data_IF_625698398542
#
_entry.id   IF_625698398542
#
_cell.length_a   1.000
_cell.length_b   1.000
_cell.length_c   1.000
_cell.angle_alpha   90.00
_cell.angle_beta   90.00
_cell.angle_gamma   90.00
#
_symmetry.space_group_name_H-M   'P 1'
#
loop_
_entity.id
_entity.type
_entity.pdbx_description
1 polymer ?
#
# COMPACT_ATOMS: atom_id res chain seq x y z
N UNK A 1 23.11 15.92 -3.33
CA UNK A 1 22.44 15.56 -2.87
C UNK A 1 22.80 13.62 -3.04
N UNK A 2 23.60 13.51 -2.03
CA UNK A 2 23.91 11.70 -2.46
C UNK A 2 22.72 10.97 -2.39
N UNK A 3 21.96 10.36 -3.06
CA UNK A 3 20.78 9.31 -2.65
C UNK A 3 21.81 7.99 -2.25
N UNK A 4 21.81 8.27 -1.08
CA UNK A 4 22.71 6.70 0.15
C UNK A 4 21.18 5.33 0.07
N UNK A 5 21.58 4.92 -1.22
CA UNK A 5 20.83 3.39 -1.82
C UNK A 5 21.43 2.49 -0.46
N UNK A 6 21.02 2.32 0.72
CA UNK A 6 21.08 1.18 1.35
C UNK A 6 21.67 -0.44 0.87
N UNK A 7 22.30 -0.66 0.40
CA UNK A 7 22.96 -2.16 -0.28
C UNK A 7 23.08 -2.71 0.75
N UNK A 8 21.55 -3.46 0.35
CA UNK A 8 21.14 -4.70 1.50
C UNK A 8 22.40 -5.58 1.71
N UNK A 9 22.81 -5.87 2.89
CA UNK A 9 24.25 -6.53 3.23
C UNK A 9 23.87 -7.90 2.83
N UNK A 10 24.70 -8.74 1.87
CA UNK A 10 25.01 -10.16 2.29
C UNK A 10 25.19 -10.52 3.56
N UNK A 11 24.36 -10.51 4.70
CA UNK A 11 24.75 -11.23 6.03
C UNK A 11 24.31 -12.63 5.91
N UNK A 12 25.01 -13.53 6.13
CA UNK A 12 24.49 -14.89 6.02
C UNK A 12 23.18 -14.96 6.50
N UNK A 13 22.13 -15.38 6.20
CA UNK A 13 20.98 -15.97 6.81
C UNK A 13 21.05 -16.61 7.67
N UNK A 14 20.53 -16.98 8.65
CA UNK A 14 20.50 -18.08 10.05
C UNK A 14 19.60 -19.28 9.00
N UNK A 15 20.09 -20.13 9.14
CA UNK A 15 19.43 -21.56 8.98
C UNK A 15 18.25 -21.75 8.91
N UNK A 16 18.06 -21.28 10.21
CA UNK A 16 16.58 -21.44 11.16
C UNK A 16 15.16 -20.32 10.07
N UNK A 17 16.01 -19.26 9.71
CA UNK A 17 15.30 -18.22 8.43
C UNK A 17 15.28 -19.05 7.11
N UNK A 18 16.01 -19.69 6.64
CA UNK A 18 16.06 -20.85 5.47
C UNK A 18 15.32 -21.79 5.43
N UNK A 19 15.16 -22.46 6.73
CA UNK A 19 14.30 -23.35 7.07
C UNK A 19 12.71 -22.97 6.88
N UNK A 20 12.10 -22.03 7.84
CA UNK A 20 11.00 -21.07 7.39
C UNK A 20 10.62 -20.65 6.38
N UNK A 21 11.68 -20.20 5.16
CA UNK A 21 11.12 -19.34 3.85
C UNK A 21 11.06 -21.39 2.96
N UNK A 22 11.33 -21.70 3.23
CA UNK A 22 11.31 -23.24 1.91
C UNK A 22 10.19 -23.83 2.34
N UNK A 23 9.33 -23.99 3.90
CA UNK A 23 8.27 -24.43 4.46
C UNK A 23 6.98 -23.44 3.34
N UNK A 24 7.33 -22.09 3.68
CA UNK A 24 6.11 -20.55 3.32
C UNK A 24 5.84 -21.23 1.89
N UNK A 25 7.32 -21.09 1.42
CA UNK A 25 7.12 -21.39 0.01
C UNK A 25 6.98 -22.97 -0.85
N UNK A 26 6.56 -23.70 0.20
CA UNK A 26 6.38 -25.24 -0.52
C UNK A 26 4.52 -25.04 -0.21
N UNK A 27 4.51 -24.57 1.13
CA UNK A 27 2.65 -24.13 1.32
C UNK A 27 2.52 -23.26 -0.22
N UNK A 28 2.85 -22.18 -0.27
CA UNK A 28 2.45 -21.32 -1.44
C UNK A 28 2.54 -22.09 -2.99
N UNK A 29 3.12 -23.54 -2.92
CA UNK A 29 3.51 -24.10 -4.38
C UNK A 29 2.02 -25.16 -3.92
N UNK A 30 1.94 -25.40 -3.01
CA UNK A 30 0.82 -26.71 -2.40
C UNK A 30 -0.52 -25.52 -2.62
N UNK A 31 -0.74 -24.77 -1.95
CA UNK A 31 -2.15 -23.54 -2.44
C UNK A 31 -2.15 -23.41 -4.16
N UNK A 32 -1.05 -23.08 -4.62
CA UNK A 32 -1.27 -22.72 -5.92
C UNK A 32 -2.28 -24.07 -7.22
N UNK A 33 -1.03 -25.25 -6.29
CA UNK A 33 -2.11 -27.02 -7.00
C UNK A 33 -3.33 -26.68 -6.49
N UNK A 34 -4.01 -26.41 -5.68
CA UNK A 34 -5.07 -26.55 -5.59
C UNK A 34 -6.14 -26.10 -6.81
N UNK A 35 -7.29 -27.01 -6.96
CA UNK A 35 -8.16 -26.94 -7.99
C UNK A 35 -9.05 -25.59 -8.09
N UNK A 36 -9.26 -25.06 -6.62
CA UNK A 36 -9.75 -23.52 -6.41
C UNK A 36 -8.81 -22.65 -6.80
N UNK A 37 -7.66 -22.96 -7.34
CA UNK A 37 -6.70 -21.58 -7.72
C UNK A 37 -7.31 -21.40 -9.05
N UNK A 38 -7.54 -20.58 -9.54
CA UNK A 38 -7.58 -20.87 -11.20
C UNK A 38 -6.36 -19.62 -11.43
N UNK A 39 -6.36 -19.46 -12.61
CA UNK A 39 -5.23 -18.48 -13.03
C UNK A 39 -5.42 -16.83 -12.50
N UNK A 40 -6.88 -16.78 -12.80
CA UNK A 40 -6.72 -14.92 -12.28
C UNK A 40 -7.50 -15.19 -10.68
N UNK A 41 -7.02 -16.07 -10.02
CA UNK A 41 -7.21 -15.79 -8.20
C UNK A 41 -6.04 -14.85 -7.96
N UNK A 42 -6.39 -14.67 -6.37
CA UNK A 42 -5.61 -13.36 -6.15
C UNK A 42 -5.53 -13.91 -5.08
N UNK A 43 -4.47 -13.88 -4.22
CA UNK A 43 -4.00 -14.60 -3.14
C UNK A 43 -3.60 -12.49 -2.06
N UNK A 44 -4.23 -13.24 -0.86
CA UNK A 44 -4.42 -11.82 -0.41
C UNK A 44 -3.97 -12.41 1.58
N UNK A 45 -2.75 -11.70 1.50
CA UNK A 45 -1.96 -11.94 2.75
C UNK A 45 -2.22 -10.21 3.63
N UNK A 46 -2.61 -10.51 4.84
CA UNK A 46 -2.78 -9.27 5.65
C UNK A 46 -1.72 -8.78 6.41
N UNK A 47 -1.01 -7.87 6.70
CA UNK A 47 0.00 -7.71 6.94
C UNK A 47 0.45 -7.70 8.60
N UNK A 48 1.88 -8.63 9.34
CA UNK A 48 1.93 -8.62 10.37
C UNK A 48 2.49 -7.38 11.56
N UNK A 49 2.92 -6.78 10.60
CA UNK A 49 3.64 -4.92 11.13
C UNK A 49 2.70 -4.34 10.95
N UNK A 50 2.79 -3.19 11.67
CA UNK A 50 2.17 -1.71 11.26
C UNK A 50 3.93 -0.90 10.13
N UNK A 51 3.27 -0.23 9.18
CA UNK A 51 4.27 0.44 8.24
C UNK A 51 3.97 1.86 8.59
N UNK A 52 4.61 2.98 8.16
CA UNK A 52 4.36 4.18 8.51
C UNK A 52 3.85 4.68 7.09
N UNK A 53 2.29 5.22 6.75
CA UNK A 53 1.87 5.55 5.94
C UNK A 53 1.91 6.85 5.53
N UNK A 54 2.63 7.63 6.53
CA UNK A 54 2.93 8.94 6.70
C UNK A 54 4.56 9.40 6.46
N UNK A 55 4.87 10.28 5.66
CA UNK A 55 6.08 10.26 5.49
C UNK A 55 6.25 12.01 6.56
N UNK A 56 6.89 11.34 8.07
CA UNK A 56 7.84 12.78 8.54
C UNK A 56 8.05 13.45 8.37
N UNK A 57 7.15 14.72 7.83
CA UNK A 57 7.63 16.22 7.46
C UNK A 57 8.55 16.62 7.87
N UNK A 58 10.25 16.13 7.84
CA UNK A 58 10.84 16.76 8.58
C UNK A 58 10.70 17.98 8.01
N UNK A 59 10.12 18.95 9.02
CA UNK A 59 10.03 20.28 9.19
C UNK A 59 11.61 20.87 8.16
N UNK A 60 11.58 21.62 7.52
CA UNK A 60 12.04 21.98 6.49
C UNK A 60 12.54 23.48 7.34
N UNK A 61 13.63 23.33 8.01
CA UNK A 61 13.98 24.36 9.08
C UNK A 61 14.43 25.56 7.74
N UNK A 62 13.35 26.08 7.02
CA UNK A 62 13.82 27.08 5.83
C UNK A 62 14.02 28.36 6.69
N UNK A 63 15.63 28.16 7.14
CA UNK A 63 16.20 29.05 6.50
C UNK A 63 15.51 30.56 6.22
N UNK A 64 15.25 31.09 7.69
CA UNK A 64 14.50 32.79 7.47
C UNK A 64 15.68 33.69 7.34
N UNK A 65 16.72 33.22 6.68
CA UNK A 65 18.08 34.12 6.63
C UNK A 65 18.07 34.13 4.76
N UNK A 66 17.53 35.85 4.38
CA UNK A 66 17.31 36.38 3.33
C UNK A 66 16.28 36.50 2.93
N UNK A 67 15.29 37.16 3.51
CA UNK A 67 14.46 38.20 2.85
C UNK A 67 14.87 39.32 3.36
N UNK A 68 15.66 40.02 2.60
CA UNK A 68 16.07 41.55 2.20
C UNK A 68 16.26 41.54 0.71
N UNK A 69 15.58 42.64 0.17
CA UNK A 69 15.43 43.26 -1.17
C UNK A 69 15.63 41.97 -2.26
N UNK A 70 14.40 42.32 -2.89
CA UNK A 70 14.20 43.76 -4.05
C UNK A 70 12.80 43.82 -4.96
N UNK A 71 11.94 44.94 -4.54
CA UNK A 71 11.05 45.00 -5.75
C UNK A 71 12.37 44.72 -7.08
N UNK A 72 11.46 43.69 -8.27
CA UNK A 72 11.51 44.01 -9.41
C UNK A 72 9.64 43.04 -10.08
N UNK A 73 9.17 43.86 -10.73
CA UNK A 73 8.18 42.64 -11.39
C UNK A 73 8.20 42.36 -12.55
N UNK A 74 8.13 40.89 -12.57
CA UNK A 74 7.58 40.35 -14.00
C UNK A 74 6.94 39.14 -13.72
N UNK A 75 5.95 39.09 -14.27
CA UNK A 75 4.73 38.19 -14.31
C UNK A 75 5.19 36.38 -14.86
N UNK A 76 5.39 35.77 -13.41
CA UNK A 76 6.58 34.38 -13.78
C UNK A 76 4.53 33.32 -13.75
N UNK A 77 3.81 33.05 -14.64
CA UNK A 77 3.15 32.35 -14.55
C UNK A 77 3.64 30.86 -15.20
N UNK A 78 4.82 29.57 -14.41
CA UNK A 78 4.49 28.86 -14.32
C UNK A 78 5.00 27.71 -13.45
N UNK A 79 4.91 27.90 -12.23
CA UNK A 79 5.29 27.18 -11.11
C UNK A 79 4.20 26.60 -10.21
N UNK A 80 2.82 26.22 -10.81
CA UNK A 80 1.64 25.95 -10.39
C UNK A 80 1.79 24.27 -10.24
N UNK A 81 2.99 23.59 -11.06
CA UNK A 81 3.17 21.96 -11.06
C UNK A 81 4.03 21.55 -9.46
N UNK A 82 4.05 22.49 -8.68
CA UNK A 82 4.58 22.18 -7.50
C UNK A 82 3.98 20.87 -7.36
N UNK A 83 3.11 19.45 -7.52
CA UNK A 83 3.05 18.35 -7.17
C UNK A 83 3.39 18.65 -5.23
N UNK A 84 2.80 18.94 -4.65
CA UNK A 84 3.04 19.12 -3.00
C UNK A 84 3.39 17.43 -3.17
N UNK A 85 4.65 16.97 -2.49
CA UNK A 85 5.13 15.16 -2.54
C UNK A 85 3.92 14.95 -1.42
N UNK A 86 3.03 14.39 -2.25
CA UNK A 86 1.95 13.49 -1.57
C UNK A 86 2.69 13.25 0.66
N UNK A 87 1.52 13.79 1.20
CA UNK A 87 2.11 13.15 2.57
C UNK A 87 2.39 12.00 2.72
N UNK A 88 1.89 10.82 2.21
CA UNK A 88 1.94 9.74 2.44
C UNK A 88 2.93 8.95 1.17
N UNK A 89 3.30 7.91 1.78
CA UNK A 89 4.11 6.88 1.10
C UNK A 89 2.74 6.39 -0.35
N UNK A 90 3.45 5.83 -1.54
CA UNK A 90 2.91 5.20 -2.23
C UNK A 90 3.28 3.42 -1.59
N UNK A 91 1.93 2.80 -1.95
CA UNK A 91 2.62 1.19 -1.58
C UNK A 91 3.76 0.65 -2.00
N UNK A 92 4.52 1.29 -3.24
CA UNK A 92 5.78 0.97 -3.93
C UNK A 92 6.80 0.79 -3.01
N UNK A 93 7.16 2.60 -2.23
CA UNK A 93 7.66 3.21 -1.09
C UNK A 93 7.86 2.38 -0.17
N UNK A 94 6.41 2.00 0.84
CA UNK A 94 6.20 0.96 1.57
C UNK A 94 6.63 -0.21 1.67
N UNK A 95 7.10 -0.66 0.30
CA UNK A 95 7.43 -2.49 -0.25
C UNK A 95 8.92 -2.67 0.25
N UNK A 96 9.35 -1.53 0.31
CA UNK A 96 10.79 -1.50 0.54
C UNK A 96 11.03 -1.10 2.31
N UNK A 97 10.27 -1.12 2.56
CA UNK A 97 10.11 -1.19 4.09
C UNK A 97 9.80 -2.79 5.20
N UNK A 98 9.37 -3.66 4.59
CA UNK A 98 8.64 -5.13 4.46
C UNK A 98 10.12 -5.23 5.55
N UNK A 99 9.34 -6.06 6.62
CA UNK A 99 10.47 -6.72 7.50
C UNK A 99 10.17 -8.00 8.00
N UNK A 100 10.62 -8.95 9.48
CA UNK A 100 10.36 -10.21 10.10
C UNK A 100 9.47 -11.35 8.51
N UNK A 101 8.51 -11.24 9.42
CA UNK A 101 7.24 -12.24 8.39
C UNK A 101 6.62 -12.09 7.12
N UNK A 102 6.54 -10.70 6.75
CA UNK A 102 6.02 -10.00 5.67
C UNK A 102 6.78 -10.01 4.50
N UNK A 103 8.63 -9.51 4.74
CA UNK A 103 9.35 -10.05 3.87
C UNK A 103 9.47 -11.38 3.86
N UNK A 104 9.81 -12.04 4.21
CA UNK A 104 9.73 -13.61 4.48
C UNK A 104 8.44 -13.91 3.19
N UNK A 105 6.78 -13.41 3.59
CA UNK A 105 5.82 -14.00 3.04
C UNK A 105 6.32 -13.53 1.46
N UNK A 106 6.56 -12.37 0.92
CA UNK A 106 6.42 -11.23 -0.25
C UNK A 106 7.46 -12.38 -1.11
N UNK A 107 9.03 -12.50 -0.69
CA UNK A 107 9.96 -13.31 -1.11
C UNK A 107 9.64 -14.93 -1.41
N UNK A 108 8.95 -15.18 -0.40
CA UNK A 108 8.26 -16.53 -0.92
C UNK A 108 7.48 -16.74 -2.01
N UNK A 109 6.65 -16.10 -1.82
CA UNK A 109 5.40 -15.75 -3.10
C UNK A 109 6.56 -15.64 -4.78
N UNK A 110 7.35 -14.40 -4.69
CA UNK A 110 8.17 -14.31 -5.87
C UNK A 110 8.96 -15.89 -5.80
N UNK A 111 9.29 -16.59 -5.02
CA UNK A 111 10.18 -17.79 -5.52
C UNK A 111 9.44 -19.19 -5.75
N UNK A 112 7.96 -18.87 -5.25
CA UNK A 112 6.71 -19.62 -5.91
C UNK A 112 6.46 -19.51 -7.69
N UNK A 113 7.21 -18.23 -7.93
CA UNK A 113 6.52 -18.10 -9.08
C UNK A 113 5.14 -17.08 -9.24
N UNK A 114 4.55 -16.69 -8.20
CA UNK A 114 3.49 -15.60 -7.93
C UNK A 114 4.22 -13.84 -8.06
N UNK A 115 4.07 -13.02 -8.74
CA UNK A 115 3.73 -11.58 -8.52
C UNK A 115 3.43 -10.65 -7.50
N UNK A 116 3.84 -10.70 -6.35
CA UNK A 116 3.83 -10.04 -5.58
C UNK A 116 3.88 -8.33 -5.84
N UNK A 117 2.58 -7.83 -4.59
CA UNK A 117 2.96 -6.24 -4.71
C UNK A 117 2.24 -5.83 -3.49
N UNK A 118 2.54 -4.77 -2.84
CA UNK A 118 1.78 -4.26 -1.88
C UNK A 118 0.43 -3.25 -2.21
N UNK A 119 -0.58 -3.32 -2.05
CA UNK A 119 -1.87 -3.08 -2.75
C UNK A 119 -2.87 -2.43 -1.59
N UNK A 120 -3.65 -1.44 -1.27
CA UNK A 120 -5.05 -1.02 -0.17
C UNK A 120 -5.71 -1.94 -0.63
N UNK A 121 -6.13 -2.62 0.24
CA UNK A 121 -7.72 -3.47 0.10
C UNK A 121 -8.62 -2.67 0.83
N UNK A 122 -9.88 -2.42 0.15
CA UNK A 122 -11.19 -1.72 0.17
C UNK A 122 -12.06 -2.78 0.51
N UNK A 123 -12.87 -2.98 1.95
CA UNK A 123 -13.61 -3.95 1.65
C UNK A 123 -14.82 -3.43 2.35
N UNK A 124 -15.85 -3.10 1.39
CA UNK A 124 -17.04 -2.41 0.92
C UNK A 124 -18.31 -2.98 2.17
N UNK A 125 -18.27 -4.29 2.87
CA UNK A 125 -19.32 -5.04 3.84
C UNK A 125 -19.10 -4.25 4.70
N UNK A 126 -17.95 -3.47 5.13
CA UNK A 126 -18.09 -2.62 6.77
C UNK A 126 -19.05 -1.29 6.89
N UNK A 127 -19.21 -1.05 5.35
CA UNK A 127 -20.35 0.22 5.33
C UNK A 127 -21.50 0.06 4.95
N UNK A 128 -22.00 -1.20 5.49
CA UNK A 128 -23.33 -1.33 5.35
C UNK A 128 -24.62 -0.55 5.34
N UNK A 129 -23.93 0.29 5.97
CA UNK A 129 -25.55 1.52 5.81
C UNK A 129 -25.51 2.37 5.13
N UNK A 130 -25.08 1.96 3.57
CA UNK A 130 -25.15 1.96 2.69
C UNK A 130 -26.08 1.92 1.42
N UNK A 131 -25.74 -0.09 1.59
CA UNK A 131 -25.99 -0.86 0.54
C UNK A 131 -27.15 -1.90 1.16
N UNK A 132 -28.29 -1.46 0.95
CA UNK A 132 -29.20 -2.44 1.78
C UNK A 132 -28.95 -3.98 0.96
N UNK A 133 -28.20 -4.15 -0.27
CA UNK A 133 -28.01 -5.67 -0.35
C UNK A 133 -27.11 -5.46 -1.24
N UNK A 134 -25.40 -5.75 -0.94
CA UNK A 134 -24.31 -6.19 -1.83
C UNK A 134 -23.86 -7.36 -0.99
N UNK A 135 -23.32 -7.93 -1.85
CA UNK A 135 -22.41 -8.92 -2.17
C UNK A 135 -21.15 -8.33 -1.69
N UNK A 136 -20.31 -8.84 -0.67
CA UNK A 136 -19.14 -8.15 -0.22
C UNK A 136 -18.20 -8.30 -1.71
N UNK A 137 -18.60 -6.52 -1.65
CA UNK A 137 -17.91 -6.09 -2.94
C UNK A 137 -15.86 -5.68 -2.51
N UNK A 138 -15.06 -5.92 -2.81
CA UNK A 138 -13.83 -6.20 -2.49
C UNK A 138 -13.18 -5.28 -3.79
N UNK A 139 -12.20 -4.77 -3.54
CA UNK A 139 -11.48 -3.74 -4.34
C UNK A 139 -9.66 -3.46 -3.90
N UNK A 140 -9.07 -3.15 -4.93
CA UNK A 140 -7.68 -2.95 -4.73
C UNK A 140 -7.17 -1.96 -5.03
N UNK A 141 -6.05 -1.08 -4.72
CA UNK A 141 -5.70 0.00 -5.15
C UNK A 141 -4.36 0.27 -4.65
N UNK A 142 -3.25 1.17 -5.63
CA UNK A 142 -2.00 1.67 -5.66
C UNK A 142 -1.76 2.94 -4.28
N UNK A 143 -2.80 3.69 -3.89
CA UNK A 143 -3.27 4.28 -3.32
C UNK A 143 -3.65 4.47 -1.97
N UNK A 144 -3.71 5.62 -1.11
CA UNK A 144 -4.90 5.38 0.27
C UNK A 144 -5.83 6.81 -0.11
N UNK A 145 -6.84 6.14 0.22
CA UNK A 145 -8.22 7.15 0.13
C UNK A 145 -7.94 7.86 1.59
N UNK A 146 -8.64 9.27 1.41
CA UNK A 146 -8.67 10.31 2.53
C UNK A 146 -10.15 10.33 2.87
N UNK A 147 -10.44 10.95 3.89
CA UNK A 147 -11.91 11.29 4.28
C UNK A 147 -12.53 11.62 3.76
N UNK A 148 -12.08 13.14 3.07
CA UNK A 148 -13.00 14.19 2.64
C UNK A 148 -12.89 13.54 0.97
N UNK A 149 -12.32 12.67 0.30
CA UNK A 149 -12.64 12.18 -1.11
C UNK A 149 -13.55 11.34 -1.04
N UNK A 150 -14.50 10.73 0.28
CA UNK A 150 -15.17 10.06 0.43
C UNK A 150 -16.91 11.38 0.73
N UNK A 151 -17.13 11.34 -0.72
CA UNK A 151 -18.16 12.69 -0.91
C UNK A 151 -18.92 11.49 -0.62
N UNK A 152 -20.33 11.80 0.17
CA UNK A 152 -21.20 11.29 0.66
C UNK A 152 -22.63 11.57 -0.39
N UNK A 153 -22.40 12.59 -1.15
CA UNK A 153 -23.71 12.97 -1.75
C UNK A 153 -23.25 12.43 -3.56
N UNK A 154 -22.55 11.23 -3.72
CA UNK A 154 -22.76 10.98 -5.11
C UNK A 154 -23.78 9.57 -4.80
N UNK A 155 -24.86 9.41 -5.57
CA UNK A 155 -25.98 8.67 -5.74
C UNK A 155 -25.64 7.13 -6.75
N UNK A 156 -24.61 7.59 -7.15
CA UNK A 156 -24.02 6.49 -7.69
C UNK A 156 -22.98 5.19 -7.17
N UNK A 157 -22.86 5.83 -6.06
CA UNK A 157 -22.21 4.74 -4.98
C UNK A 157 -20.71 4.89 -4.98
N UNK A 158 -20.15 3.79 -3.66
CA UNK A 158 -18.38 4.25 -3.54
C UNK A 158 -18.12 3.07 -4.84
N UNK A 159 -18.30 2.51 -5.18
CA UNK A 159 -17.79 1.64 -6.63
C UNK A 159 -17.75 2.61 -8.34
N UNK A 160 -18.77 3.95 -8.24
CA UNK A 160 -18.01 4.88 -9.26
C UNK A 160 -16.76 5.61 -8.62
N UNK A 161 -16.89 6.00 -7.26
CA UNK A 161 -15.39 7.12 -6.78
C UNK A 161 -14.19 5.29 -6.78
N UNK A 162 -14.39 4.94 -7.39
CA UNK A 162 -13.07 3.48 -7.03
C UNK A 162 -12.54 3.45 -8.04
N UNK A 163 -13.58 2.86 -9.15
CA UNK A 163 -13.46 3.31 -10.23
C UNK A 163 -12.48 4.50 -11.05
N UNK A 164 -13.04 5.39 -11.03
CA UNK A 164 -12.50 6.65 -11.29
C UNK A 164 -10.97 6.88 -10.45
N UNK A 165 -10.80 6.57 -9.33
CA UNK A 165 -9.53 6.39 -9.09
C UNK A 165 -8.51 5.64 -9.88
N UNK A 166 -9.50 4.67 -10.43
CA UNK A 166 -8.32 3.20 -11.24
C UNK A 166 -8.38 2.22 -10.36
N UNK A 167 -9.43 2.14 -9.12
CA UNK A 167 -9.28 0.86 -7.88
C UNK A 167 -9.69 -0.37 -9.04
N UNK A 168 -9.04 -1.82 -8.47
CA UNK A 168 -9.46 -2.80 -9.60
C UNK A 168 -10.27 -3.67 -8.12
N UNK A 169 -11.38 -4.06 -8.64
CA UNK A 169 -12.12 -4.81 -8.09
C UNK A 169 -11.70 -6.65 -7.52
N UNK A 170 -11.34 -7.01 -6.77
CA UNK A 170 -10.95 -8.00 -7.02
C UNK A 170 -12.09 -8.99 -6.76
N UNK A 171 -11.81 -9.87 -8.07
CA UNK A 171 -12.29 -10.93 -8.21
C UNK A 171 -11.40 -12.11 -7.96
N UNK A 172 -12.46 -13.51 -7.31
CA UNK A 172 -11.76 -14.40 -6.59
C UNK A 172 -10.49 -14.32 -5.75
N UNK A 173 -10.41 -13.44 -5.07
CA UNK A 173 -9.88 -13.40 -3.71
C UNK A 173 -9.57 -14.14 -2.55
N UNK A 174 -8.64 -14.89 -2.53
CA UNK A 174 -8.21 -15.74 -1.30
C UNK A 174 -7.25 -14.77 -0.08
N UNK A 175 -8.33 -14.97 0.80
CA UNK A 175 -7.80 -14.09 1.86
C UNK A 175 -6.70 -15.49 2.47
N UNK A 176 -5.26 -15.42 2.45
CA UNK A 176 -4.65 -16.45 3.17
C UNK A 176 -4.33 -16.47 4.77
N UNK A 177 -4.00 -15.05 4.87
CA UNK A 177 -3.84 -15.14 6.10
C UNK A 177 -5.07 -13.67 7.28
N UNK A 178 -5.41 -13.78 7.94
CA UNK A 178 -6.25 -12.93 8.79
C UNK A 178 -5.80 -11.40 8.56
N UNK A 179 -6.48 -10.26 8.14
CA UNK A 179 -6.26 -9.26 8.32
C UNK A 179 -6.37 -8.81 9.35
N UNK A 180 -5.36 -8.31 10.00
CA UNK A 180 -5.42 -7.45 11.38
C UNK A 180 -6.39 -6.39 11.87
N UNK A 181 -6.66 -5.53 11.10
CA UNK A 181 -7.46 -4.56 10.78
C UNK A 181 -6.95 -3.32 11.71
N UNK A 182 -5.41 -3.56 11.54
CA UNK A 182 -4.37 -2.86 12.30
C UNK A 182 -4.35 -1.21 11.47
N UNK A 183 -4.21 -1.71 9.96
CA UNK A 183 -3.93 -0.65 8.88
C UNK A 183 -4.91 0.45 8.55
N UNK A 184 -6.10 -0.09 8.91
CA UNK A 184 -7.32 0.46 8.31
C UNK A 184 -8.34 1.08 9.79
N UNK A 185 -9.19 2.48 9.53
CA UNK A 185 -9.93 3.16 9.44
C UNK A 185 -10.15 3.51 11.25
N UNK A 186 -8.72 2.92 11.64
CA UNK A 186 -8.61 2.81 13.64
C UNK A 186 -6.60 3.05 13.72
N UNK A 187 -6.27 3.35 12.51
CA UNK A 187 -4.61 3.72 12.61
C UNK A 187 -4.63 4.90 12.48
N UNK A 188 -4.82 5.44 14.01
CA UNK A 188 -4.29 6.55 14.37
C UNK A 188 -2.78 6.62 14.34
N UNK A 189 -2.37 7.46 13.49
CA UNK A 189 -1.02 7.51 12.94
C UNK A 189 -0.54 8.92 13.89
N UNK A 190 0.26 8.95 15.40
CA UNK A 190 0.53 10.16 15.48
C UNK A 190 1.47 10.74 14.99
N UNK A 191 1.44 11.80 13.88
CA UNK A 191 1.36 12.64 13.52
C UNK A 191 1.98 13.74 14.59
N UNK A 192 3.04 13.37 15.38
CA UNK A 192 3.80 14.63 16.33
C UNK A 192 4.65 13.87 17.51
N UNK A 193 5.96 13.86 17.29
CA UNK A 193 6.51 13.75 18.76
C UNK A 193 6.48 15.03 19.34
N UNK A 194 5.88 15.54 19.58
CA UNK A 194 5.94 16.76 20.66
C UNK A 194 4.44 17.67 20.80
N UNK A 195 4.60 18.85 22.06
CA UNK A 195 3.23 19.18 22.20
C UNK A 195 2.33 19.81 21.39
N UNK A 196 2.42 19.75 19.82
CA UNK A 196 1.84 20.20 19.11
C UNK A 196 0.44 19.29 19.09
N UNK A 197 -1.20 19.85 19.12
CA UNK A 197 -2.03 18.82 19.11
C UNK A 197 -1.96 17.53 17.38
N UNK A 198 -1.73 16.60 18.23
CA UNK A 198 -1.56 15.24 17.01
C UNK A 198 -2.38 15.90 15.92
N UNK A 199 -2.58 15.99 14.91
CA UNK A 199 -3.34 16.27 13.66
C UNK A 199 -3.33 14.38 13.05
N UNK A 200 -3.97 13.91 13.69
CA UNK A 200 -4.54 12.02 13.36
C UNK A 200 -5.13 12.41 11.61
N UNK A 201 -4.02 12.00 10.98
CA UNK A 201 -4.56 11.43 9.49
C UNK A 201 -4.80 10.36 9.28
N UNK A 202 -6.39 10.47 9.17
CA UNK A 202 -6.96 9.35 8.85
C UNK A 202 -6.93 8.41 7.32
N UNK A 203 -6.41 7.32 6.73
CA UNK A 203 -6.25 6.86 5.31
C UNK A 203 -7.66 5.54 5.58
N UNK A 204 -8.04 5.25 4.49
CA UNK A 204 -9.49 4.58 4.26
C UNK A 204 -7.89 2.96 3.87
N UNK A 205 -9.03 1.75 4.04
CA UNK A 205 -8.55 0.29 3.45
C UNK A 205 -7.53 0.17 4.62
N UNK A 206 -6.70 -1.76 4.08
CA UNK A 206 -5.55 -2.14 4.63
C UNK A 206 -4.69 -2.34 3.82
N UNK A 207 -3.61 -2.26 4.57
CA UNK A 207 -2.41 -2.27 3.43
C UNK A 207 -2.13 -3.99 3.17
N UNK A 208 -2.22 -4.74 2.22
CA UNK A 208 -2.01 -6.18 1.87
C UNK A 208 -0.92 -6.53 1.09
N UNK A 209 -0.07 -7.88 1.26
CA UNK A 209 0.12 -8.29 0.24
C UNK A 209 -0.05 -8.57 -0.76
N UNK A 210 -0.28 -8.60 -2.08
CA UNK A 210 -1.42 -9.19 -2.77
C UNK A 210 -0.62 -9.52 -4.20
N UNK A 211 -0.78 -11.23 -4.02
CA UNK A 211 -0.07 -12.00 -5.27
C UNK A 211 -1.01 -12.89 -6.22
N UNK A 212 -0.31 -12.71 -7.27
CA UNK A 212 -1.41 -13.24 -8.86
C UNK A 212 -0.12 -13.94 -9.12
N UNK A 213 -0.96 -14.71 -10.15
CA UNK A 213 0.11 -15.58 -11.27
C UNK A 213 0.93 -14.77 -11.95
N UNK A 214 1.97 -14.87 -12.41
CA UNK A 214 2.23 -14.16 -13.87
C UNK A 214 2.09 -14.61 -14.77
N UNK A 215 1.25 -13.69 -15.26
CA UNK A 215 0.52 -13.71 -16.74
C UNK A 215 1.16 -13.81 -17.72
N UNK A 216 1.15 -15.20 -18.49
CA UNK A 216 2.07 -16.30 -19.25
C UNK A 216 2.35 -15.14 -20.53
N UNK A 217 1.96 -14.09 -20.39
CA UNK A 217 1.62 -12.69 -21.60
C UNK A 217 2.88 -11.87 -21.32
N UNK A 218 3.47 -11.59 -20.32
CA UNK A 218 4.44 -10.65 -20.44
C UNK A 218 5.95 -11.13 -20.26
N UNK A 219 5.90 -12.50 -20.11
CA UNK A 219 7.52 -12.73 -20.42
C UNK A 219 7.79 -11.96 -21.25
N UNK A 220 9.22 -10.95 -21.40
CA UNK A 220 10.07 -10.32 -22.55
C UNK A 220 10.91 -11.39 -22.75
N UNK A 221 10.36 -11.85 -24.55
CA UNK A 221 11.13 -12.49 -25.77
C UNK A 221 12.62 -12.45 -25.41
N UNK A 222 13.21 -13.49 -24.76
CA UNK A 222 14.37 -13.38 -24.38
C UNK A 222 15.34 -13.87 -25.82
#
# INVERSE_FOLDING_TARGET
MSSYIPTLSNAPVSAEISDQFEVVKSAMIDLMAEPRFKENTILCFGLAYHYPVTRVRTAHVNDRSNRDRSDDSSNGQDDRNNHAKSAYYTTKELSQYLKGSDALLYRACEAAGLVPSLKVLYDLSHYDYLTRKSDSVTWTGDNFLRPDELHEDEDDGLGSLFQGQGMTRAKNLIVVTKRLHRTGLDTNYLTEYGNGAAEMDTVYGEVCIIATKANATNQPES
#
